data_IF_440724758393
#
_entry.id   IF_440724758393
#
_cell.length_a   1.000
_cell.length_b   1.000
_cell.length_c   1.000
_cell.angle_alpha   90.00
_cell.angle_beta   90.00
_cell.angle_gamma   90.00
#
_symmetry.space_group_name_H-M   'P 1'
#
loop_
_entity.id
_entity.type
_entity.pdbx_description
1 polymer ?
#
# COMPACT_ATOMS: atom_id res chain seq x y z
N UNK A 1 6.86 11.94 -0.16
CA UNK A 1 6.14 10.85 -1.80
C UNK A 1 5.34 10.52 -1.74
N UNK A 2 4.61 10.24 -2.67
CA UNK A 2 3.43 9.82 -2.95
C UNK A 2 2.99 8.35 -4.00
N UNK A 3 2.28 7.52 -3.56
CA UNK A 3 2.16 6.08 -3.94
C UNK A 3 1.55 6.02 -5.56
N UNK A 4 2.20 6.19 -6.36
CA UNK A 4 1.36 6.62 -7.93
C UNK A 4 0.39 5.75 -8.54
N UNK A 5 1.21 4.18 -8.44
CA UNK A 5 0.82 3.52 -8.83
C UNK A 5 -0.60 2.79 -8.08
N UNK A 6 -0.63 2.99 -6.62
CA UNK A 6 -1.73 2.82 -5.94
C UNK A 6 -2.92 3.87 -6.20
N UNK A 7 -2.34 5.21 -5.92
CA UNK A 7 -3.09 6.15 -6.81
C UNK A 7 -3.85 6.37 -7.95
N UNK A 8 -2.97 5.87 -8.80
CA UNK A 8 -3.85 5.28 -10.39
C UNK A 8 -4.98 4.35 -10.50
N UNK A 9 -4.43 3.25 -9.35
CA UNK A 9 -5.58 1.72 -9.46
C UNK A 9 -6.49 2.14 -8.40
N UNK A 10 -6.57 2.99 -7.65
CA UNK A 10 -7.96 3.55 -7.37
C UNK A 10 -8.88 4.49 -8.03
N UNK A 11 -8.49 5.04 -8.94
CA UNK A 11 -9.36 6.24 -10.24
C UNK A 11 -10.44 4.98 -9.88
N UNK A 12 -11.89 5.64 -9.60
CA UNK A 12 -13.26 5.13 -10.31
C UNK A 12 -13.33 4.01 -9.43
N UNK A 13 -12.65 3.26 -8.30
CA UNK A 13 -13.02 2.38 -7.58
C UNK A 13 -13.63 3.03 -6.26
N UNK A 14 -14.90 2.34 -5.73
CA UNK A 14 -15.26 2.22 -4.36
C UNK A 14 -14.66 1.34 -3.74
N UNK A 15 -15.00 2.12 -2.45
CA UNK A 15 -13.91 1.49 -1.29
C UNK A 15 -14.47 0.44 -0.92
N UNK A 16 -14.37 -0.97 -1.64
CA UNK A 16 -14.98 -2.25 -1.31
C UNK A 16 -13.68 -2.64 -0.86
N UNK A 17 -13.32 -4.40 -0.49
CA UNK A 17 -12.32 -5.02 -0.83
C UNK A 17 -12.01 -5.38 -1.51
N UNK A 18 -12.99 -5.64 -2.73
CA UNK A 18 -12.13 -6.39 -3.61
C UNK A 18 -12.51 -5.29 -5.33
N UNK A 19 -12.63 -4.31 -5.29
CA UNK A 19 -12.02 -2.54 -5.99
C UNK A 19 -11.10 -2.33 -5.31
N UNK A 20 -10.56 -2.39 -4.26
CA UNK A 20 -9.36 -1.79 -3.46
C UNK A 20 -7.96 -3.01 -3.70
N UNK A 21 -7.81 -3.98 -4.16
CA UNK A 21 -7.65 -5.29 -4.36
C UNK A 21 -6.18 -4.98 -4.95
N UNK A 22 -6.83 -4.11 -6.00
CA UNK A 22 -5.36 -4.09 -7.13
C UNK A 22 -4.32 -2.66 -6.53
N UNK A 23 -4.85 -1.69 -5.93
CA UNK A 23 -4.14 -0.77 -5.62
C UNK A 23 -3.19 -1.27 -4.06
N UNK A 24 -4.01 -2.48 -3.23
CA UNK A 24 -3.14 -2.78 -2.18
C UNK A 24 -2.09 -3.25 -2.90
N UNK A 25 -1.97 -4.42 -4.43
CA UNK A 25 -1.06 -5.33 -4.43
C UNK A 25 0.02 -4.23 -5.20
N UNK A 26 0.28 -2.84 -5.40
CA UNK A 26 1.02 -2.02 -6.12
C UNK A 26 1.40 -1.44 -5.05
N UNK A 27 0.70 -1.03 -3.99
CA UNK A 27 1.18 -0.24 -3.21
C UNK A 27 2.65 -0.21 -2.81
N UNK A 28 3.72 -1.16 -2.83
CA UNK A 28 4.61 -1.10 -2.45
C UNK A 28 6.06 -1.08 -3.89
N UNK A 29 5.38 -0.69 -5.37
CA UNK A 29 5.95 -0.07 -6.08
C UNK A 29 6.17 1.79 -5.53
N UNK A 30 7.60 1.71 -6.69
CA UNK A 30 8.57 2.56 -6.38
C UNK A 30 9.08 2.62 -4.90
N UNK A 31 8.97 2.10 -3.80
CA UNK A 31 9.36 2.41 -2.41
C UNK A 31 10.52 1.44 -2.37
N UNK A 32 11.68 2.20 -1.39
CA UNK A 32 12.91 1.33 -1.34
C UNK A 32 13.22 1.05 0.43
N UNK A 33 12.57 0.43 1.28
CA UNK A 33 12.34 0.66 2.32
C UNK A 33 14.08 0.39 3.26
N UNK A 34 14.36 1.43 4.29
CA UNK A 34 15.49 1.00 5.04
C UNK A 34 15.27 -0.09 6.25
N UNK A 35 16.10 -0.79 6.36
CA UNK A 35 16.39 -1.50 7.71
C UNK A 35 17.12 -0.84 8.72
N UNK A 36 16.48 -0.75 10.03
CA UNK A 36 16.64 -0.11 10.72
C UNK A 36 16.59 -1.03 12.70
N UNK A 37 17.24 -1.03 14.04
CA UNK A 37 16.90 -1.09 14.67
C UNK A 37 15.59 -1.40 15.20
N UNK A 38 14.23 -0.86 14.69
CA UNK A 38 12.94 -1.10 14.54
C UNK A 38 11.97 -1.89 13.60
N UNK A 39 12.87 -2.06 12.46
CA UNK A 39 12.23 -2.63 11.58
C UNK A 39 12.40 -3.12 10.55
N UNK A 40 12.90 -4.21 9.87
CA UNK A 40 13.70 -4.86 8.32
C UNK A 40 12.52 -4.20 7.18
N UNK A 41 13.53 -4.04 6.29
CA UNK A 41 12.82 -3.58 4.87
C UNK A 41 11.85 -4.37 4.72
N UNK A 42 11.92 -5.72 4.53
CA UNK A 42 11.07 -6.64 4.34
C UNK A 42 9.65 -6.33 5.01
N UNK A 43 9.77 -6.09 6.61
CA UNK A 43 8.36 -5.60 7.77
C UNK A 43 7.93 -4.61 7.25
N UNK A 44 8.97 -3.56 6.77
CA UNK A 44 8.18 -1.82 6.41
C UNK A 44 7.47 -2.29 4.54
N UNK A 45 7.99 -3.30 4.26
CA UNK A 45 7.22 -3.37 2.77
C UNK A 45 6.16 -4.55 3.30
N UNK A 46 6.00 -5.34 3.45
CA UNK A 46 4.56 -6.30 4.02
C UNK A 46 3.38 -5.54 4.67
N UNK A 47 3.63 -4.39 5.96
CA UNK A 47 2.82 -3.58 6.61
C UNK A 47 2.37 -2.62 5.76
N UNK A 48 3.00 -2.44 5.04
CA UNK A 48 2.24 -1.12 3.28
C UNK A 48 0.94 -1.31 3.43
N UNK A 49 0.54 -2.36 2.51
CA UNK A 49 -0.45 -2.27 2.07
C UNK A 49 -1.28 -2.70 3.08
N UNK A 50 -1.34 -3.42 4.39
CA UNK A 50 -2.69 -3.66 5.33
C UNK A 50 -2.77 -2.12 5.95
N UNK A 51 -1.86 -1.10 5.99
CA UNK A 51 -1.72 0.27 6.77
C UNK A 51 -2.91 0.89 5.43
N UNK A 52 -2.66 0.77 4.57
CA UNK A 52 -4.00 1.37 3.15
C UNK A 52 -4.98 0.50 3.27
N UNK A 53 -4.81 -0.52 3.29
CA UNK A 53 -6.47 -1.28 2.90
C UNK A 53 -7.20 -1.04 4.24
N UNK A 54 -6.68 -0.84 5.48
CA UNK A 54 -7.52 -0.12 7.29
C UNK A 54 -8.03 1.32 6.52
N UNK A 55 -7.12 1.93 6.49
CA UNK A 55 -7.27 3.46 5.32
C UNK A 55 -8.03 3.70 4.91
N UNK A 56 -8.66 2.85 3.79
CA UNK A 56 -9.75 2.78 2.95
C UNK A 56 -10.97 2.11 3.08
N UNK A 57 -10.93 1.02 4.09
CA UNK A 57 -11.95 0.54 4.63
C UNK A 57 -12.49 1.07 5.79
N UNK A 58 -12.46 2.22 6.43
CA UNK A 58 -12.68 2.71 7.54
C UNK A 58 -13.96 3.53 7.18
#
# INVERSE_FOLDING_TARGET
MRAKAAEKALLGCKLTPEEIAPALAVAGEDITPITDPIASAWYRAEVLPVHLGRLLLS
#
